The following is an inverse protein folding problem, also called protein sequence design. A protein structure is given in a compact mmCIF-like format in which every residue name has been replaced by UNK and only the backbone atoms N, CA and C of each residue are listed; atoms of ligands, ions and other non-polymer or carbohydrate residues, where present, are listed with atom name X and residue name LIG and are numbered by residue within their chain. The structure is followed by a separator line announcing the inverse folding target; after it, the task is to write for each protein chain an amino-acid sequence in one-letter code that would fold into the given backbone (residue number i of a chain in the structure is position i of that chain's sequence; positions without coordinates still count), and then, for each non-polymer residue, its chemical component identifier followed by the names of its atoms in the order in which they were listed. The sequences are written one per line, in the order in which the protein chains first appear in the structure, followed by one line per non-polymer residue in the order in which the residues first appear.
data_IF_767853318231
#
_entry.id   IF_767853318231
#
_cell.length_a   1.000
_cell.length_b   1.000
_cell.length_c   1.000
_cell.angle_alpha   90.00
_cell.angle_beta   90.00
_cell.angle_gamma   90.00
#
_symmetry.space_group_name_H-M   'P 1'
#
loop_
_entity.id
_entity.type
_entity.pdbx_description
1 polymer ?
#
# COMPACT_ATOMS: atom_id res chain seq x y z
N UNK A 1 7.66 -12.91 -5.47
CA UNK A 1 8.58 -14.19 -5.47
C UNK A 1 9.03 -14.40 -4.18
N UNK A 2 8.36 -15.46 -3.42
CA UNK A 2 8.94 -15.69 -2.33
C UNK A 2 10.26 -16.40 -2.30
N UNK A 3 11.02 -15.82 -1.38
CA UNK A 3 12.74 -16.78 -1.25
C UNK A 3 12.58 -17.29 -0.24
N UNK A 4 13.41 -18.66 0.00
CA UNK A 4 13.41 -19.47 0.85
C UNK A 4 14.68 -18.83 1.40
N UNK A 5 14.88 -18.52 2.88
CA UNK A 5 16.31 -18.56 2.83
C UNK A 5 17.24 -19.92 2.79
N UNK A 6 18.26 -19.36 2.21
CA UNK A 6 19.46 -20.09 1.69
C UNK A 6 19.90 -21.32 2.78
N UNK A 7 18.96 -21.43 3.59
CA UNK A 7 19.93 -22.56 4.63
C UNK A 7 19.68 -23.72 4.07
N UNK A 8 20.72 -24.57 4.05
CA UNK A 8 20.48 -25.80 3.40
C UNK A 8 19.33 -26.89 3.94
N UNK A 9 19.02 -26.90 4.55
CA UNK A 9 17.79 -28.19 4.92
C UNK A 9 16.40 -27.59 4.25
N UNK A 10 16.11 -26.08 4.26
CA UNK A 10 14.99 -25.64 3.91
C UNK A 10 15.10 -26.07 2.19
N UNK A 11 16.58 -25.51 1.51
CA UNK A 11 16.80 -25.58 0.33
C UNK A 11 16.40 -27.33 -0.22
N UNK A 12 16.85 -28.17 0.91
CA UNK A 12 16.88 -29.73 0.93
C UNK A 12 16.21 -30.20 0.51
N UNK A 13 14.99 -30.06 2.11
CA UNK A 13 13.26 -29.92 1.76
C UNK A 13 12.55 -29.66 0.66
N UNK A 14 12.55 -28.42 -0.14
CA UNK A 14 12.28 -28.39 -1.16
C UNK A 14 12.08 -28.88 -2.39
N UNK A 15 13.91 -29.38 -2.17
CA UNK A 15 14.29 -30.38 -3.72
C UNK A 15 13.52 -31.49 -3.54
N UNK A 16 13.69 -32.27 -2.52
CA UNK A 16 13.15 -33.69 -2.25
C UNK A 16 11.37 -33.76 -2.83
N UNK A 17 10.40 -32.57 -1.87
CA UNK A 17 9.42 -32.32 -1.64
C UNK A 17 8.60 -32.63 -3.83
N UNK A 18 7.87 -33.50 -4.09
CA UNK A 18 7.04 -33.44 -5.08
C UNK A 18 5.85 -32.28 -5.71
N UNK A 19 5.44 -31.52 -6.65
CA UNK A 19 4.82 -30.96 -7.31
C UNK A 19 3.76 -30.82 -6.20
N UNK A 20 3.54 -29.90 -5.01
CA UNK A 20 2.50 -30.20 -4.36
C UNK A 20 1.27 -28.73 -4.31
N UNK A 21 0.38 -29.05 -4.24
CA UNK A 21 -0.93 -28.13 -3.90
C UNK A 21 -0.78 -27.56 -2.97
N UNK A 22 0.52 -27.84 -1.69
CA UNK A 22 0.22 -26.92 -0.84
C UNK A 22 1.31 -25.92 -0.87
N UNK A 23 2.19 -26.11 -1.91
CA UNK A 23 3.13 -24.81 -1.84
C UNK A 23 2.20 -24.29 -2.64
N UNK A 24 1.65 -24.07 -3.63
CA UNK A 24 0.55 -22.90 -4.26
C UNK A 24 0.25 -22.23 -3.28
N UNK A 25 -0.19 -22.68 -2.36
CA UNK A 25 -1.59 -21.45 -1.21
C UNK A 25 -0.50 -20.37 -0.78
N UNK A 26 0.73 -20.71 -0.70
CA UNK A 26 1.68 -19.54 -0.23
C UNK A 26 1.66 -18.57 -1.09
N UNK A 27 1.85 -18.66 -2.72
CA UNK A 27 1.76 -17.95 -3.55
C UNK A 27 0.49 -17.61 -3.97
N UNK A 28 -0.67 -18.18 -3.74
CA UNK A 28 -1.28 -17.42 -3.57
C UNK A 28 -2.18 -16.75 -2.54
N UNK A 29 -1.70 -17.12 -2.06
CA UNK A 29 -1.76 -16.38 -0.59
C UNK A 29 -0.97 -14.55 -0.48
N UNK A 30 0.45 -14.61 -1.29
CA UNK A 30 1.18 -14.12 -1.43
C UNK A 30 0.48 -12.52 -2.39
N UNK A 31 -0.21 -13.36 -3.70
CA UNK A 31 -0.51 -12.75 -4.73
C UNK A 31 -2.08 -11.95 -4.28
N UNK A 32 -2.99 -12.41 -3.25
CA UNK A 32 -3.72 -12.33 -2.76
C UNK A 32 -3.73 -11.04 -2.13
N UNK A 33 -2.85 -11.33 -1.23
CA UNK A 33 -2.64 -9.85 -0.07
C UNK A 33 -2.02 -8.94 -1.37
N UNK A 34 -0.80 -8.89 -2.03
CA UNK A 34 -0.59 -8.06 -2.85
C UNK A 34 -1.84 -6.92 -3.40
N UNK A 35 -2.34 -8.15 -4.33
CA UNK A 35 -4.07 -7.07 -4.98
C UNK A 35 -4.89 -6.68 -4.02
N UNK A 36 -4.95 -7.24 -3.01
CA UNK A 36 -5.71 -6.36 -1.40
C UNK A 36 -4.92 -5.01 -0.87
N UNK A 37 -3.66 -5.31 -1.16
CA UNK A 37 -2.78 -4.15 -0.48
C UNK A 37 -2.53 -3.09 -1.43
N UNK A 38 -2.69 -3.32 -2.62
CA UNK A 38 -3.40 -2.63 -3.55
C UNK A 38 -4.31 -1.50 -3.87
N UNK A 39 -5.70 -2.03 -3.09
CA UNK A 39 -6.94 -1.24 -3.55
C UNK A 39 -7.05 -0.81 -2.51
N UNK A 40 -6.03 -1.00 -1.19
CA UNK A 40 -6.37 0.11 0.16
C UNK A 40 -6.35 1.65 0.26
N UNK A 41 -4.90 2.18 -0.70
CA UNK A 41 -4.66 3.09 -0.64
C UNK A 41 -5.29 3.92 -1.86
N UNK A 42 -5.86 3.57 -2.76
CA UNK A 42 -7.20 3.77 -3.47
C UNK A 42 -8.64 4.40 -2.56
N UNK A 43 -9.36 3.29 -2.19
CA UNK A 43 -9.99 3.16 -0.75
C UNK A 43 -9.78 4.83 0.07
N UNK A 44 -8.20 4.65 0.44
CA UNK A 44 -7.85 5.95 1.49
C UNK A 44 -8.19 7.30 0.56
N UNK A 45 -8.11 7.26 -0.98
CA UNK A 45 -7.58 8.62 -1.32
C UNK A 45 -9.75 8.92 -1.74
N UNK A 46 -10.61 7.70 -1.84
CA UNK A 46 -11.57 8.15 -2.26
C UNK A 46 -12.25 8.74 -0.89
N UNK A 47 -12.09 8.27 0.07
CA UNK A 47 -12.86 8.35 1.33
C UNK A 47 -12.11 10.06 1.97
N UNK A 48 -11.06 10.52 1.35
CA UNK A 48 -10.80 11.81 1.78
C UNK A 48 -11.38 12.61 0.88
N UNK A 49 -11.71 12.24 -0.46
CA UNK A 49 -12.60 13.03 -1.56
C UNK A 49 -13.84 13.41 -1.19
N UNK A 50 -14.20 12.65 -0.70
CA UNK A 50 -15.62 12.62 -0.19
C UNK A 50 -15.73 13.41 0.66
N UNK A 51 -14.53 13.36 2.31
CA UNK A 51 -15.02 14.52 2.73
C UNK A 51 -14.63 15.61 2.81
N UNK A 52 -13.67 15.99 1.61
CA UNK A 52 -13.72 17.28 1.35
C UNK A 52 -15.12 17.37 0.28
N UNK A 53 -15.34 16.72 -0.10
CA UNK A 53 -16.33 17.08 -1.22
C UNK A 53 -18.00 17.81 -0.72
N UNK A 54 -17.79 16.58 0.62
CA UNK A 54 -19.13 16.81 0.97
C UNK A 54 -19.31 16.52 2.57
N UNK A 55 -18.64 17.65 3.15
CA UNK A 55 -18.61 17.85 4.43
C UNK A 55 -19.74 17.53 5.82
N UNK A 56 -21.25 17.69 5.23
CA UNK A 56 -21.63 17.60 5.92
C UNK A 56 -22.38 16.01 5.78
N UNK A 57 -22.59 15.64 5.01
CA UNK A 57 -23.19 14.21 4.47
C UNK A 57 -21.84 13.38 4.43
N UNK A 58 -20.91 13.20 4.98
CA UNK A 58 -19.46 12.46 4.51
C UNK A 58 -19.76 11.29 5.66
N UNK A 59 -19.84 11.22 7.19
CA UNK A 59 -20.33 9.81 7.88
C UNK A 59 -20.89 9.01 7.09
N UNK A 60 -22.55 9.28 6.68
CA UNK A 60 -23.05 8.36 6.47
C UNK A 60 -22.82 7.67 5.03
N UNK A 61 -22.18 8.60 4.28
CA UNK A 61 -21.40 8.09 2.69
C UNK A 61 -20.41 7.17 3.23
N UNK A 62 -19.39 7.66 3.99
CA UNK A 62 -18.21 6.81 4.15
C UNK A 62 -18.51 5.30 4.64
N UNK A 63 -19.28 5.50 5.87
CA UNK A 63 -19.52 4.28 6.54
C UNK A 63 -20.63 3.41 5.56
N UNK A 64 -21.07 3.71 4.58
CA UNK A 64 -21.75 2.85 3.52
C UNK A 64 -20.73 2.14 2.48
N UNK A 65 -20.13 3.56 1.98
CA UNK A 65 -18.50 2.85 1.58
C UNK A 65 -17.47 2.42 1.99
N UNK A 66 -17.27 2.14 3.36
CA UNK A 66 -16.22 1.50 3.73
C UNK A 66 -16.79 -0.38 4.12
N UNK A 67 -18.37 0.01 4.38
CA UNK A 67 -19.10 -1.67 4.45
C UNK A 67 -19.32 -2.22 3.58
N UNK A 68 -18.88 -1.94 1.84
CA UNK A 68 -19.88 -2.31 0.62
C UNK A 68 -17.76 -2.37 0.23
N UNK A 69 -17.40 -1.52 0.35
CA UNK A 69 -16.02 -1.53 -0.20
C UNK A 69 -14.84 -2.42 0.16
N UNK A 70 -15.51 -2.68 1.76
CA UNK A 70 -13.81 -3.58 2.49
C UNK A 70 -14.08 -5.02 1.93
N UNK A 71 -15.57 -5.27 2.04
CA UNK A 71 -15.89 -7.41 1.59
C UNK A 71 -15.27 -6.89 -0.06
N UNK A 72 -15.46 -5.84 -0.97
CA UNK A 72 -15.06 -5.64 -2.48
C UNK A 72 -13.39 -6.01 -2.52
N UNK A 73 -12.78 -5.57 -1.35
CA UNK A 73 -11.51 -5.22 -1.91
C UNK A 73 -10.71 -7.08 -1.19
N UNK A 74 -11.60 -7.45 -0.18
CA UNK A 74 -11.42 -9.27 -0.10
C UNK A 74 -11.69 -10.11 -1.15
N UNK A 75 -12.93 -9.58 -1.99
CA UNK A 75 -12.99 -10.66 -3.23
C UNK A 75 -12.38 -10.25 -4.20
N UNK A 76 -12.12 -9.47 -4.55
CA UNK A 76 -11.28 -8.54 -6.02
C UNK A 76 -9.78 -9.45 -6.09
N UNK A 77 -9.49 -10.31 -5.05
CA UNK A 77 -7.92 -10.55 -5.33
C UNK A 77 -8.18 -12.34 -6.35
N UNK A 78 -9.18 -12.72 -5.43
CA UNK A 78 -10.05 -14.16 -5.77
C UNK A 78 -10.32 -13.75 -7.02
N UNK A 79 -10.92 -12.83 -8.09
CA UNK A 79 -11.05 -12.75 -9.80
C UNK A 79 -10.00 -12.51 -10.24
N UNK A 80 -8.62 -12.31 -10.16
CA UNK A 80 -7.55 -12.04 -10.17
C UNK A 80 -6.76 -13.05 -9.81
N UNK A 81 -6.72 -14.42 -9.22
CA UNK A 81 -5.96 -15.12 -8.96
C UNK A 81 -7.00 -16.51 -9.61
N UNK A 82 -8.14 -16.63 -10.46
CA UNK A 82 -8.64 -17.85 -10.53
C UNK A 82 -7.31 -18.65 -11.25
N UNK A 83 -6.75 -18.03 -12.36
CA UNK A 83 -5.60 -19.06 -13.13
C UNK A 83 -4.51 -19.42 -12.94
N UNK A 84 -4.77 -19.48 -11.35
CA UNK A 84 -3.59 -20.33 -10.13
C UNK A 84 -4.17 -21.37 -9.59
N UNK A 85 -5.35 -21.54 -9.77
CA UNK A 85 -6.78 -22.82 -9.08
C UNK A 85 -5.83 -24.43 -9.76
N UNK A 86 -5.74 -24.69 -11.24
CA UNK A 86 -4.74 -25.72 -11.82
C UNK A 86 -3.32 -25.81 -11.42
N UNK A 87 -2.85 -24.90 -11.36
CA UNK A 87 -1.27 -24.49 -11.05
C UNK A 87 -0.81 -25.30 -9.93
N UNK A 88 0.29 -25.83 -9.88
CA UNK A 88 1.29 -26.66 -9.34
C UNK A 88 2.39 -25.87 -8.59
N UNK A 89 2.58 -26.17 -7.03
CA UNK A 89 4.22 -25.31 -6.80
C UNK A 89 5.15 -26.16 -6.73
N UNK A 90 6.20 -26.05 -7.59
CA UNK A 90 7.49 -25.95 -7.92
C UNK A 90 8.49 -25.64 -7.19
N UNK A 91 9.21 -26.41 -7.09
CA UNK A 91 10.77 -26.03 -5.91
C UNK A 91 11.42 -25.94 -7.57
N UNK A 92 12.37 -24.28 -7.96
CA UNK A 92 13.03 -24.51 -8.88
C UNK A 92 14.51 -23.56 -8.47
N UNK A 93 15.58 -24.14 -9.14
CA UNK A 93 16.66 -23.30 -8.80
C UNK A 93 16.72 -22.03 -9.07
N UNK A 94 17.25 -21.13 -8.60
CA UNK A 94 17.18 -19.57 -9.24
C UNK A 94 18.37 -18.93 -10.40
N UNK A 95 18.03 -19.09 -11.37
CA UNK A 95 19.07 -18.57 -12.83
C UNK A 95 20.30 -17.80 -12.27
N UNK A 96 21.17 -17.74 -13.35
CA UNK A 96 22.61 -16.81 -12.87
C UNK A 96 22.13 -15.91 -12.59
N UNK A 97 22.79 -14.82 -11.33
CA UNK A 97 23.97 -15.12 -11.03
C UNK A 97 23.75 -16.12 -9.67
N UNK A 98 22.74 -16.76 -9.41
CA UNK A 98 23.00 -17.20 -7.91
C UNK A 98 23.93 -18.93 -7.75
N UNK A 99 24.14 -19.09 -6.78
CA UNK A 99 25.20 -20.17 -6.59
C UNK A 99 23.81 -20.98 -6.61
N UNK A 100 24.61 -22.61 -6.53
CA UNK A 100 23.87 -23.98 -6.68
C UNK A 100 23.23 -23.92 -5.02
N UNK A 101 22.24 -24.32 -4.84
CA UNK A 101 21.32 -24.51 -3.63
C UNK A 101 20.70 -23.51 -3.37
N UNK A 102 20.24 -22.26 -4.24
CA UNK A 102 19.75 -21.20 -3.77
C UNK A 102 18.16 -22.04 -4.96
N UNK A 103 17.61 -21.81 -4.23
CA UNK A 103 15.44 -23.04 -4.53
C UNK A 103 14.53 -21.29 -4.21
N UNK A 104 13.90 -21.39 -5.26
CA UNK A 104 12.56 -20.48 -5.13
C UNK A 104 11.65 -21.32 -5.06
N UNK A 105 10.24 -21.17 -4.91
CA UNK A 105 9.62 -21.62 -5.07
C UNK A 105 8.56 -21.02 -6.18
N UNK A 106 8.13 -21.82 -7.54
CA UNK A 106 7.71 -21.29 -7.87
C UNK A 106 6.38 -22.14 -8.78
N UNK A 107 5.57 -21.56 -9.56
CA UNK A 107 4.09 -22.20 -10.34
C UNK A 107 4.13 -22.69 -11.30
N UNK A 108 4.08 -23.71 -11.57
CA UNK A 108 3.63 -24.30 -13.26
C UNK A 108 2.56 -24.86 -13.30
N UNK A 109 2.24 -25.14 -14.65
CA UNK A 109 0.98 -25.03 -15.46
C UNK A 109 0.03 -24.09 -14.77
N UNK A 110 0.02 -22.82 -15.14
CA UNK A 110 -1.02 -22.31 -14.91
C UNK A 110 -2.02 -22.56 -15.82
N UNK A 111 -3.56 -22.09 -15.74
CA UNK A 111 -4.49 -22.07 -16.59
C UNK A 111 -4.53 -21.35 -17.56
N UNK A 112 -4.05 -21.46 -18.84
CA UNK A 112 -4.00 -20.86 -20.16
C UNK A 112 -2.39 -20.22 -20.30
N UNK A 113 -1.50 -20.95 -19.90
CA UNK A 113 -0.27 -20.71 -19.91
C UNK A 113 0.02 -18.72 -19.74
N UNK A 114 -1.09 -18.16 -18.21
CA UNK A 114 -1.37 -16.70 -18.16
C UNK A 114 0.07 -16.46 -17.01
N UNK A 115 0.39 -15.73 -16.86
CA UNK A 115 1.54 -14.90 -16.01
C UNK A 115 0.79 -13.42 -14.93
N UNK A 116 0.94 -14.07 -13.56
CA UNK A 116 0.55 -12.89 -12.83
C UNK A 116 1.15 -11.62 -13.37
N UNK A 117 2.53 -11.54 -13.50
CA UNK A 117 2.87 -10.17 -13.58
C UNK A 117 2.32 -9.11 -14.72
N UNK A 118 2.05 -10.08 -15.92
CA UNK A 118 1.40 -8.88 -16.49
C UNK A 118 -0.38 -8.24 -15.84
N UNK A 119 -0.87 -9.33 -15.18
CA UNK A 119 -2.13 -8.77 -15.17
C UNK A 119 -1.90 -7.70 -13.72
N UNK A 120 -1.00 -8.07 -12.77
CA UNK A 120 -0.74 -7.24 -11.52
C UNK A 120 -0.17 -5.81 -12.43
N UNK A 121 0.63 -5.56 -13.50
CA UNK A 121 1.02 -4.54 -14.19
C UNK A 121 0.12 -3.36 -14.49
N UNK A 122 -1.03 -4.28 -15.46
CA UNK A 122 -2.09 -3.73 -15.83
C UNK A 122 -3.18 -3.14 -14.95
N UNK A 123 -3.30 -3.82 -13.32
CA UNK A 123 -4.13 -3.37 -12.28
C UNK A 123 -3.48 -2.28 -12.10
N UNK A 124 -1.92 -2.22 -11.56
CA UNK A 124 -0.92 -1.11 -10.97
C UNK A 124 -1.07 -0.18 -11.99
N UNK A 125 -1.44 -0.21 -13.10
CA UNK A 125 -1.54 0.89 -14.22
C UNK A 125 -2.76 1.79 -14.33
N UNK A 126 -4.14 0.98 -13.84
CA UNK A 126 -5.05 1.54 -13.91
C UNK A 126 -5.62 1.95 -12.34
N UNK A 127 -4.92 1.51 -11.31
CA UNK A 127 -4.86 1.88 -10.14
C UNK A 127 -4.47 3.39 -9.69
N UNK A 128 -3.08 3.48 -10.76
CA UNK A 128 -2.17 4.54 -10.70
C UNK A 128 -3.00 5.72 -11.35
N UNK A 129 -3.42 5.80 -12.58
CA UNK A 129 -4.29 6.73 -12.92
C UNK A 129 -5.69 6.74 -12.68
N UNK A 130 -6.53 6.07 -11.77
CA UNK A 130 -7.56 6.50 -11.13
C UNK A 130 -6.65 7.46 -9.90
N UNK A 131 -6.34 7.17 -8.91
CA UNK A 131 -5.15 7.67 -8.10
C UNK A 131 -5.00 9.24 -8.45
N UNK A 132 -3.91 9.08 -9.87
CA UNK A 132 -3.81 10.66 -9.88
C UNK A 132 -4.81 11.30 -10.36
N UNK A 133 -5.98 10.90 -11.03
CA UNK A 133 -7.28 12.14 -11.21
C UNK A 133 -8.19 12.16 -9.92
N UNK A 134 -8.38 11.01 -8.97
CA UNK A 134 -9.04 11.35 -7.66
C UNK A 134 -8.06 12.64 -6.71
N UNK A 135 -6.52 12.43 -6.68
CA UNK A 135 -5.68 13.12 -5.95
C UNK A 135 -5.68 14.76 -6.73
N UNK A 136 -5.67 15.44 -8.48
CA UNK A 136 -5.63 16.05 -9.00
C UNK A 136 -6.95 16.62 -8.49
N UNK A 137 -8.29 16.28 -8.56
CA UNK A 137 -9.79 16.49 -7.97
C UNK A 137 -9.85 17.02 -6.22
N UNK A 138 -9.21 16.11 -5.24
CA UNK A 138 -8.47 16.94 -4.53
C UNK A 138 -7.62 18.23 -3.89
N UNK A 139 -6.92 18.08 -5.22
CA UNK A 139 -6.03 19.58 -4.86
C UNK A 139 -6.97 20.64 -5.60
N UNK A 140 -8.05 20.51 -6.47
CA UNK A 140 -9.15 21.51 -7.50
C UNK A 140 -9.63 21.95 -5.78
N UNK A 141 -10.31 20.95 -5.18
CA UNK A 141 -11.07 21.40 -4.15
C UNK A 141 -10.47 22.09 -2.67
N UNK A 142 -9.21 21.74 -2.71
CA UNK A 142 -8.85 22.15 -1.58
C UNK A 142 -8.59 23.78 -1.97
N UNK A 143 -8.06 24.43 -3.30
CA UNK A 143 -7.83 25.32 -3.77
C UNK A 143 -8.89 26.13 -3.80
N UNK A 144 -9.52 25.59 -3.91
CA UNK A 144 -11.52 26.68 -4.25
C UNK A 144 -11.72 26.88 -2.64
N UNK A 145 -11.21 25.67 -2.16
CA UNK A 145 -11.98 26.58 -0.41
C UNK A 145 -10.78 27.52 0.26
N UNK A 146 -9.89 27.23 -0.54
CA UNK A 146 -8.60 28.45 -0.19
C UNK A 146 -9.30 29.77 -0.79
N UNK A 147 -9.44 29.49 -1.84
CA UNK A 147 -10.06 30.65 -2.54
C UNK A 147 -10.73 31.39 -2.25
N UNK A 148 -11.45 31.18 -1.27
CA UNK A 148 -13.17 31.28 -0.28
C UNK A 148 -13.14 31.84 0.69
N UNK A 149 -12.07 31.00 1.35
CA UNK A 149 -11.58 31.30 2.58
C UNK A 149 -10.41 32.53 3.36
N UNK A 150 -10.32 33.51 2.64
CA UNK A 150 -9.37 34.59 2.49
C UNK A 150 -9.89 35.53 3.17
N UNK A 151 -11.20 35.46 3.77
CA UNK A 151 -11.29 36.64 4.52
C UNK A 151 -11.95 35.90 6.33
N UNK A 152 -11.21 34.68 6.31
CA UNK A 152 -11.85 34.51 7.80
C UNK A 152 -10.34 33.82 8.02
N UNK A 153 -9.54 34.85 9.29
CA UNK A 153 -7.92 34.22 9.90
C UNK A 153 -8.13 32.80 10.74
N UNK A 154 -9.11 32.17 10.57
CA UNK A 154 -9.30 30.88 11.46
C UNK A 154 -9.04 29.69 10.29
N UNK A 155 -8.52 29.97 10.00
CA UNK A 155 -8.04 28.58 8.57
C UNK A 155 -6.79 27.91 8.43
N UNK A 156 -5.51 28.67 9.10
CA UNK A 156 -4.06 28.45 8.79
C UNK A 156 -3.86 27.12 9.23
N UNK A 157 -4.88 26.66 10.62
CA UNK A 157 -4.80 25.43 11.29
C UNK A 157 -4.95 23.94 10.17
N UNK A 158 -6.56 24.44 9.92
CA UNK A 158 -7.43 23.61 9.42
C UNK A 158 -6.71 23.43 8.18
N UNK A 159 -5.96 24.42 7.40
CA UNK A 159 -5.25 24.20 5.83
C UNK A 159 -3.72 23.23 6.32
N UNK A 160 -3.63 23.34 6.98
CA UNK A 160 -2.32 22.66 7.64
C UNK A 160 -2.41 21.61 7.96
N UNK A 161 -3.61 21.22 8.55
CA UNK A 161 -4.26 19.58 8.52
C UNK A 161 -4.34 18.89 7.33
N UNK A 162 -4.93 19.45 6.24
CA UNK A 162 -5.90 19.40 4.92
C UNK A 162 -4.29 18.80 4.09
N UNK A 163 -3.77 19.72 4.45
CA UNK A 163 -2.68 19.87 3.49
C UNK A 163 -1.91 18.60 4.30
N UNK A 164 -1.15 18.58 5.40
CA UNK A 164 -0.14 17.16 5.75
C UNK A 164 -1.15 15.98 5.66
N UNK A 165 -2.54 15.79 5.38
CA UNK A 165 -3.27 14.48 4.97
C UNK A 165 -3.40 14.58 2.97
N UNK A 166 -2.91 15.55 2.80
CA UNK A 166 -2.68 15.45 1.04
C UNK A 166 -1.60 15.12 0.78
N UNK A 167 -0.37 15.41 1.61
CA UNK A 167 0.62 15.51 1.33
C UNK A 167 0.53 13.64 1.12
N UNK A 168 0.00 12.95 2.39
CA UNK A 168 0.62 11.19 2.61
C UNK A 168 -0.21 10.45 1.30
N UNK A 169 -1.83 11.08 0.52
CA UNK A 169 -2.18 10.52 -0.52
C UNK A 169 -1.05 10.82 -1.56
N UNK A 170 -0.49 11.80 -2.04
CA UNK A 170 0.85 12.33 -2.87
C UNK A 170 1.76 10.30 -2.46
N UNK A 171 2.01 10.18 -0.87
CA UNK A 171 2.91 9.52 -0.77
C UNK A 171 2.53 7.82 -1.16
N UNK A 172 1.20 8.05 -1.21
CA UNK A 172 0.69 6.68 -1.36
C UNK A 172 0.70 6.14 -3.21
N UNK A 173 0.34 7.44 -3.72
CA UNK A 173 1.03 7.50 -5.63
C UNK A 173 2.17 6.92 -5.67
N UNK A 174 3.24 7.23 -4.88
CA UNK A 174 4.39 6.90 -4.88
C UNK A 174 4.25 5.05 -4.67
N UNK A 175 3.49 4.39 -4.17
CA UNK A 175 2.72 3.22 -4.47
C UNK A 175 3.27 2.77 -5.07
N UNK A 176 2.15 3.37 -6.04
CA UNK A 176 1.76 1.90 -7.52
C UNK A 176 2.86 2.56 -8.12
N UNK A 177 3.40 4.10 -8.25
CA UNK A 177 4.99 3.82 -8.87
C UNK A 177 6.10 3.29 -9.09
N UNK A 178 6.55 2.91 -7.62
CA UNK A 178 7.47 1.79 -7.08
C UNK A 178 6.99 0.54 -7.58
N UNK A 179 6.21 -0.17 -7.21
CA UNK A 179 5.40 -1.56 -7.43
C UNK A 179 5.57 -2.15 -8.75
N UNK A 180 4.77 -0.60 -9.86
CA UNK A 180 4.67 -0.73 -11.56
C UNK A 180 5.96 -0.35 -11.97
N UNK A 181 6.95 -0.05 -11.37
CA UNK A 181 8.40 0.13 -11.61
C UNK A 181 8.97 -1.35 -11.45
N UNK A 182 9.18 -1.75 -10.32
CA UNK A 182 9.60 -2.94 -9.88
C UNK A 182 9.13 -4.00 -10.75
N UNK A 183 7.88 -4.25 -11.30
CA UNK A 183 6.96 -5.18 -12.01
C UNK A 183 7.49 -5.08 -13.35
N UNK A 184 7.62 -3.96 -13.83
CA UNK A 184 7.81 -3.84 -15.84
C UNK A 184 9.42 -3.60 -15.19
N UNK A 185 10.48 -3.53 -14.66
CA UNK A 185 12.32 -3.90 -14.78
C UNK A 185 11.67 -5.60 -14.21
N UNK A 186 11.07 -5.91 -13.72
CA UNK A 186 10.85 -7.87 -13.93
C UNK A 186 10.46 -8.33 -15.05
N UNK A 187 9.33 -7.77 -15.70
CA UNK A 187 9.27 -8.16 -17.12
C UNK A 187 10.48 -7.99 -18.22
N UNK A 188 10.99 -6.86 -18.23
CA UNK A 188 11.77 -6.53 -19.10
C UNK A 188 13.27 -7.07 -19.00
N UNK A 189 13.31 -7.79 -17.65
CA UNK A 189 14.85 -8.09 -17.47
C UNK A 189 14.80 -9.15 -17.41
N UNK A 190 13.52 -10.19 -17.25
CA UNK A 190 13.38 -11.48 -16.67
C UNK A 190 14.40 -12.67 -17.60
N UNK A 191 15.45 -13.07 -17.06
CA UNK A 191 16.39 -14.24 -17.11
C UNK A 191 17.69 -13.59 -17.88
N UNK A 192 18.13 -12.10 -17.94
CA UNK A 192 19.37 -11.50 -17.79
C UNK A 192 19.81 -10.70 -17.14
N UNK A 193 20.77 -11.07 -16.64
CA UNK A 193 21.06 -10.04 -15.46
C UNK A 193 21.56 -9.58 -14.02
N UNK A 194 22.48 -9.00 -13.25
CA UNK A 194 22.47 -9.08 -12.32
C UNK A 194 21.13 -8.15 -11.59
N UNK A 195 20.63 -7.14 -12.23
CA UNK A 195 19.70 -6.52 -12.27
C UNK A 195 18.73 -7.10 -11.09
N UNK A 196 17.98 -8.22 -11.76
CA UNK A 196 17.07 -9.61 -11.18
C UNK A 196 17.51 -9.36 -10.09
N UNK A 197 18.41 -9.89 -9.58
CA UNK A 197 19.00 -10.38 -8.32
C UNK A 197 18.81 -8.99 -7.04
N UNK A 198 19.20 -8.13 -7.81
CA UNK A 198 19.14 -6.38 -7.07
C UNK A 198 17.18 -6.41 -6.77
N UNK A 199 16.88 -6.64 -7.69
CA UNK A 199 15.36 -6.54 -7.37
C UNK A 199 14.53 -7.57 -6.46
N UNK A 200 14.75 -8.40 -6.24
CA UNK A 200 14.79 -9.67 -5.25
C UNK A 200 15.29 -8.92 -3.99
N UNK A 201 16.00 -8.49 -3.85
CA UNK A 201 16.31 -8.27 -2.73
C UNK A 201 16.03 -6.85 -2.27
N UNK A 202 15.55 -5.71 -2.62
CA UNK A 202 15.74 -4.04 -2.77
C UNK A 202 13.62 -4.17 -2.63
N UNK A 203 13.23 -4.76 -3.50
CA UNK A 203 11.79 -4.75 -3.23
C UNK A 203 11.15 -5.56 -1.66
N UNK A 204 11.41 -6.27 -1.08
CA UNK A 204 10.86 -6.44 0.19
C UNK A 204 11.15 -5.18 0.64
N UNK A 205 12.43 -4.60 1.20
CA UNK A 205 12.34 -3.46 2.06
C UNK A 205 12.07 -2.50 1.17
N UNK A 206 11.54 -1.89 -0.23
CA UNK A 206 10.66 -0.69 -0.37
C UNK A 206 9.52 -1.06 0.10
N UNK A 207 8.65 -2.46 -0.18
CA UNK A 207 7.64 -2.35 0.21
C UNK A 207 7.19 -2.33 2.09
N UNK A 208 8.40 -2.84 2.98
CA UNK A 208 7.84 -2.43 4.58
C UNK A 208 8.50 -0.82 4.17
N UNK A 209 9.31 -0.05 4.00
CA UNK A 209 9.47 1.15 4.13
C UNK A 209 8.66 1.82 4.29
N UNK A 210 7.81 1.52 3.08
CA UNK A 210 6.59 1.95 2.40
C UNK A 210 5.38 2.20 3.37
N UNK A 211 5.49 1.18 3.90
CA UNK A 211 4.31 1.05 5.35
C UNK A 211 4.35 1.75 6.42
N UNK A 212 5.91 1.84 6.26
CA UNK A 212 6.44 3.24 7.41
C UNK A 212 6.45 4.21 7.25
N UNK A 213 6.61 4.70 6.27
CA UNK A 213 7.19 6.34 5.72
C UNK A 213 5.76 7.12 5.77
N UNK A 214 4.61 6.14 5.21
CA UNK A 214 3.42 6.95 5.30
C UNK A 214 2.41 7.39 6.99
N UNK A 215 2.63 6.38 7.70
CA UNK A 215 2.19 7.13 9.43
C UNK A 215 3.36 8.03 9.46
N UNK A 216 4.57 7.83 9.42
CA UNK A 216 5.76 8.64 9.88
C UNK A 216 5.45 10.38 9.34
N UNK A 217 5.28 10.14 7.80
CA UNK A 217 4.84 11.63 7.26
C UNK A 217 3.79 12.56 8.04
N UNK A 218 2.48 11.60 8.12
CA UNK A 218 1.36 12.08 9.28
C UNK A 218 1.69 12.60 10.15
N UNK A 219 2.39 11.65 11.18
CA UNK A 219 2.70 11.75 12.47
C UNK A 219 3.74 13.50 12.48
N UNK A 220 4.85 13.11 11.93
CA UNK A 220 5.19 14.47 11.44
C UNK A 220 4.34 15.56 11.03
N UNK A 221 3.50 15.73 10.06
CA UNK A 221 3.46 16.40 8.97
C UNK A 221 2.10 17.87 9.95
N UNK A 222 1.48 16.53 10.62
CA UNK A 222 0.05 16.73 11.11
C UNK A 222 0.00 17.95 12.41
N UNK A 223 -0.68 19.15 12.49
CA UNK A 223 -0.66 20.18 13.19
C UNK A 223 -1.11 19.19 14.76
N UNK A 224 -1.97 18.21 15.12
CA UNK A 224 -2.47 17.87 16.15
C UNK A 224 -1.49 17.49 16.69
N UNK A 225 0.11 16.61 16.60
CA UNK A 225 0.85 15.86 16.99
C UNK A 225 1.94 17.17 17.40
N UNK A 226 2.01 18.18 16.68
CA UNK A 226 2.99 19.19 17.40
C UNK A 226 2.26 20.23 18.23
N UNK A 227 0.85 20.04 18.49
CA UNK A 227 0.93 20.76 19.25
C UNK A 227 1.26 20.41 21.27
N UNK A 228 1.53 19.07 21.59
CA UNK A 228 1.35 18.42 22.71
C UNK A 228 2.79 19.01 23.50
N UNK A 229 4.13 19.24 21.88
CA UNK A 229 5.53 19.68 22.29
C UNK A 229 5.72 20.82 22.70
N UNK A 230 4.89 22.42 22.43
CA UNK A 230 4.99 23.13 23.16
C UNK A 230 4.63 23.46 24.50
N UNK A 231 3.85 22.14 25.52
CA UNK A 231 2.68 22.53 26.48
C UNK A 231 3.89 21.92 27.67
N UNK A 232 5.12 21.14 27.48
CA UNK A 232 5.62 20.69 29.02
C UNK A 232 7.21 21.10 28.95
N UNK A 233 7.49 22.61 28.49
CA UNK A 233 8.55 23.33 28.87
C UNK A 233 8.00 25.26 28.92
N UNK A 234 7.47 24.99 30.34
CA UNK A 234 6.87 26.37 30.62
C UNK A 234 5.65 27.02 30.70
N UNK A 235 4.85 26.68 31.71
CA UNK A 235 4.11 27.75 32.63
C UNK A 235 3.81 27.30 33.93
N UNK A 236 3.96 27.56 34.85
CA UNK A 236 3.64 27.29 36.32
C UNK A 236 2.17 27.39 36.54
N UNK A 237 1.82 26.53 37.58
CA UNK A 237 0.70 26.67 38.30
C UNK A 237 -0.09 27.94 38.06
N UNK A 238 -1.40 28.31 37.75
CA UNK A 238 -2.50 28.50 38.57
C UNK A 238 -4.28 28.29 37.70
N UNK A 239 -5.03 27.45 37.30
CA UNK A 239 -5.89 26.95 37.23
C UNK A 239 -6.34 25.88 37.37
N UNK A 240 -6.15 25.19 38.81
CA UNK A 240 -7.19 23.87 39.52
C UNK A 240 -7.65 24.38 40.36
N UNK A 241 -8.22 26.09 40.89
CA UNK A 241 -9.08 26.24 41.88
C UNK A 241 -10.16 26.92 41.08
N UNK A 242 -10.90 26.34 40.33
CA UNK A 242 -12.17 27.18 39.94
C UNK A 242 -13.40 26.27 39.49
N UNK A 243 -13.33 24.72 40.20
CA UNK A 243 -14.55 24.27 39.66
C UNK A 243 -15.25 23.33 41.35
N UNK A 244 -14.82 23.90 42.25
CA UNK A 244 -15.00 23.42 43.39
C UNK A 244 -16.06 25.04 44.09
N UNK A 245 -16.89 25.00 43.66
CA UNK A 245 -17.75 26.02 44.44
C UNK A 245 -19.07 26.45 43.31
N UNK A 246 -19.86 25.32 42.92
CA UNK A 246 -21.03 25.73 42.60
C UNK A 246 -21.68 23.99 42.78
N UNK A 247 -22.32 23.47 43.76
CA UNK A 247 -23.40 22.54 43.71
C UNK A 247 -23.51 22.47 45.59
#
# INVERSE_FOLDING_TARGET
MLRLPSTGILTSWCASEEPNHLLKIIFMGTYYANYSAMIFPFLMLVIRLIVVSFPMKHYKINAILLRIGVPIIWVYPIFFTFFLIPAVGVCRQLSSPYPLGSVHIYYANPLFGLRNSYFYLYNTIVWLILSIIANIGLFLKIAKARSQLISFQKGSISYKAELSISITTVVMILFYVINGGFVLIYILYYGTDSYFSFLLIVKPFATDMQTCVVPWIFYLTHPVFKRVAVSDMGVSSTTFSRQMNHS
#
